data_IF_035582814722
#
_entry.id   IF_035582814722
#
_cell.length_a   1.000
_cell.length_b   1.000
_cell.length_c   1.000
_cell.angle_alpha   90.00
_cell.angle_beta   90.00
_cell.angle_gamma   90.00
#
_symmetry.space_group_name_H-M   'P 1'
#
loop_
_entity.id
_entity.type
_entity.pdbx_description
1 polymer ?
#
# COMPACT_ATOMS: atom_id res chain seq x y z
N UNK A 1 12.80 14.99 8.29
CA UNK A 1 14.06 15.15 7.61
C UNK A 1 13.78 15.16 6.14
N UNK A 2 14.72 15.44 5.19
CA UNK A 2 14.27 15.87 3.75
C UNK A 2 15.96 14.71 3.32
N UNK A 3 15.28 13.83 2.86
CA UNK A 3 16.35 13.15 2.00
C UNK A 3 16.74 13.97 0.73
N UNK A 4 18.45 13.47 0.22
CA UNK A 4 18.58 14.07 -0.71
C UNK A 4 18.53 13.07 -2.51
N UNK A 5 18.57 13.16 -3.47
CA UNK A 5 17.90 12.36 -4.62
C UNK A 5 18.76 11.42 -4.71
N UNK A 6 20.08 11.69 -4.59
CA UNK A 6 21.05 10.58 -4.36
C UNK A 6 21.01 9.45 -3.16
N UNK A 7 20.35 9.74 -1.77
CA UNK A 7 19.90 9.22 -1.16
C UNK A 7 18.97 8.10 -1.76
N UNK A 8 17.88 8.79 -2.01
CA UNK A 8 16.61 8.38 -2.62
C UNK A 8 17.30 7.23 -3.75
N UNK A 9 17.85 8.01 -4.79
CA UNK A 9 18.49 6.51 -5.83
C UNK A 9 18.79 4.99 -5.29
N UNK A 10 19.47 6.17 -4.22
CA UNK A 10 20.93 4.64 -3.29
C UNK A 10 19.87 3.53 -2.98
N UNK A 11 18.93 4.17 -1.98
CA UNK A 11 18.02 3.32 -1.35
C UNK A 11 17.23 2.44 -2.38
N UNK A 12 16.33 2.74 -3.47
CA UNK A 12 15.92 2.35 -4.75
C UNK A 12 16.48 1.35 -5.29
N UNK A 13 18.23 1.27 -5.47
CA UNK A 13 18.74 0.68 -6.03
C UNK A 13 19.06 -0.78 -4.87
N UNK A 14 18.89 -0.06 -3.80
CA UNK A 14 19.57 -1.08 -2.81
C UNK A 14 18.27 -2.25 -2.41
N UNK A 15 16.74 -1.42 -2.93
CA UNK A 15 15.81 -2.58 -2.62
C UNK A 15 15.10 -3.13 -3.74
N UNK A 16 16.08 -2.68 -5.25
CA UNK A 16 15.74 -3.73 -6.21
C UNK A 16 16.46 -4.89 -6.32
N UNK A 17 17.64 -5.17 -5.01
CA UNK A 17 17.90 -6.18 -4.73
C UNK A 17 17.17 -7.39 -4.55
N UNK A 18 16.77 -8.57 -5.56
CA UNK A 18 15.87 -9.49 -5.13
C UNK A 18 16.07 -10.37 -3.82
N UNK A 19 16.96 -10.50 -3.64
CA UNK A 19 17.23 -11.07 -2.32
C UNK A 19 16.67 -9.94 -0.57
N UNK A 20 17.43 -9.31 -0.79
CA UNK A 20 16.94 -8.13 0.23
C UNK A 20 15.41 -8.07 0.29
N UNK A 21 14.96 -7.66 -0.95
CA UNK A 21 13.10 -8.11 -1.35
C UNK A 21 12.69 -9.39 -1.13
N UNK A 22 13.12 -10.46 -1.02
CA UNK A 22 13.05 -11.29 -0.69
C UNK A 22 12.65 -11.44 0.69
N UNK A 23 13.85 -11.05 1.60
CA UNK A 23 13.85 -10.87 3.33
C UNK A 23 13.10 -10.03 4.04
N UNK A 24 12.32 -8.94 2.73
CA UNK A 24 11.58 -7.94 3.60
C UNK A 24 10.60 -8.27 3.39
N UNK A 25 9.92 -8.99 2.19
CA UNK A 25 8.62 -10.05 2.06
C UNK A 25 8.43 -10.85 3.06
N UNK A 26 9.06 -11.87 3.59
CA UNK A 26 8.88 -12.62 4.56
C UNK A 26 8.87 -12.02 5.93
N UNK A 27 9.87 -10.73 6.07
CA UNK A 27 8.96 -10.14 7.46
C UNK A 27 7.73 -9.78 6.86
N UNK A 28 7.05 -8.92 6.67
CA UNK A 28 6.31 -8.49 6.03
C UNK A 28 4.83 -9.64 6.11
N UNK A 29 5.59 -10.88 5.42
CA UNK A 29 4.43 -11.77 5.54
C UNK A 29 4.19 -12.38 6.98
N UNK A 30 5.11 -12.55 7.92
CA UNK A 30 4.63 -12.45 9.38
C UNK A 30 3.93 -11.45 10.06
N UNK A 31 4.10 -10.45 9.64
CA UNK A 31 2.90 -8.98 10.01
C UNK A 31 1.80 -9.20 9.53
N UNK A 32 1.74 -9.30 8.18
CA UNK A 32 0.29 -9.55 7.34
C UNK A 32 -0.93 -9.80 8.29
N UNK A 33 -1.36 -10.22 8.64
CA UNK A 33 -2.59 -10.28 9.67
C UNK A 33 -2.90 -9.14 10.11
N UNK A 34 -1.68 -8.00 10.80
CA UNK A 34 -1.94 -7.34 12.08
C UNK A 34 -1.99 -6.31 10.54
N UNK A 35 -1.10 -6.02 9.46
CA UNK A 35 -1.22 -4.71 8.73
C UNK A 35 -2.17 -5.02 8.08
N UNK A 36 -3.09 -6.06 7.52
CA UNK A 36 -3.92 -6.12 7.33
C UNK A 36 -5.36 -5.44 8.03
N UNK A 37 -5.88 -5.64 9.43
CA UNK A 37 -6.56 -5.06 9.87
C UNK A 37 -6.55 -3.37 9.97
N UNK A 38 -5.23 -2.84 9.71
CA UNK A 38 -4.35 -1.50 9.75
C UNK A 38 -4.86 -0.61 8.48
N UNK A 39 -4.78 -1.56 7.13
CA UNK A 39 -4.70 -1.43 5.86
C UNK A 39 -6.52 -1.48 5.48
N UNK A 40 -7.11 -2.34 6.21
CA UNK A 40 -8.30 -2.76 5.95
C UNK A 40 -9.52 -1.56 6.26
N UNK A 41 -8.58 -0.72 7.47
CA UNK A 41 -9.64 0.45 8.13
C UNK A 41 -8.89 1.58 8.03
N UNK A 42 -8.01 1.80 6.90
CA UNK A 42 -7.45 3.24 6.41
C UNK A 42 -8.53 3.12 5.28
N UNK A 43 -8.75 1.94 4.61
CA UNK A 43 -9.28 2.01 3.45
C UNK A 43 -10.70 2.34 3.49
N UNK A 44 -11.18 2.18 4.45
CA UNK A 44 -12.99 2.34 4.93
C UNK A 44 -12.82 3.53 5.21
N UNK A 45 -11.87 3.87 6.05
CA UNK A 45 -11.91 5.90 6.87
C UNK A 45 -11.98 6.65 5.26
N UNK A 46 -11.18 6.74 4.73
CA UNK A 46 -10.37 7.08 3.54
C UNK A 46 -11.86 7.07 2.73
N UNK A 47 -12.44 6.27 2.67
CA UNK A 47 -13.80 6.45 1.66
C UNK A 47 -13.37 5.71 0.37
N UNK A 48 -12.09 4.96 0.02
CA UNK A 48 -11.46 4.52 -1.04
C UNK A 48 -12.53 4.32 -1.56
N UNK A 49 -13.01 2.54 -0.62
CA UNK A 49 -14.38 1.86 -1.76
C UNK A 49 -15.21 1.99 -1.27
N UNK A 50 -15.77 3.33 -1.01
CA UNK A 50 -17.71 3.81 -0.62
C UNK A 50 -18.40 3.54 -1.94
N UNK A 51 -19.57 3.72 -1.19
CA UNK A 51 -20.64 3.71 -2.27
C UNK A 51 -20.12 4.27 -3.67
N UNK A 52 -19.55 5.48 -3.77
CA UNK A 52 -19.23 5.64 -5.10
C UNK A 52 -18.33 4.79 -5.89
N UNK A 53 -17.75 4.10 -5.39
CA UNK A 53 -16.79 3.32 -6.66
C UNK A 53 -17.59 1.80 -6.80
N UNK A 54 -18.39 1.67 -5.43
CA UNK A 54 -19.60 0.59 -5.89
C UNK A 54 -20.71 1.12 -7.02
N UNK A 55 -21.03 2.32 -7.23
CA UNK A 55 -21.80 2.57 -8.19
C UNK A 55 -20.51 2.46 -9.49
N UNK A 56 -19.78 2.90 -9.35
CA UNK A 56 -18.60 2.58 -10.29
C UNK A 56 -18.73 1.44 -11.45
N UNK A 57 -18.29 0.21 -10.23
CA UNK A 57 -18.07 -0.98 -10.62
C UNK A 57 -19.70 -1.20 -11.13
N UNK A 58 -20.91 -1.11 -10.70
CA UNK A 58 -22.23 -1.52 -11.14
C UNK A 58 -22.28 -0.54 -12.73
N UNK A 59 -21.88 0.28 -12.34
CA UNK A 59 -22.31 0.94 -14.19
C UNK A 59 -21.76 0.46 -15.08
N UNK A 60 -20.03 0.16 -15.08
CA UNK A 60 -19.24 -1.02 -15.63
C UNK A 60 -19.79 -2.18 -16.07
N UNK A 61 -20.33 -3.04 -14.84
CA UNK A 61 -21.03 -4.37 -15.45
C UNK A 61 -22.50 -4.03 -16.20
N UNK A 62 -23.12 -3.01 -15.96
CA UNK A 62 -24.25 -2.70 -16.84
C UNK A 62 -23.51 -2.63 -18.70
N UNK A 63 -22.69 -2.42 -18.87
CA UNK A 63 -22.41 -2.04 -20.20
C UNK A 63 -22.66 -3.49 -20.88
N UNK A 64 -23.24 -3.41 -22.04
CA UNK A 64 -23.54 -4.42 -22.73
C UNK A 64 -22.34 -4.92 -23.93
N UNK A 65 -21.81 -4.03 -24.32
CA UNK A 65 -20.13 -4.42 -25.08
C UNK A 65 -19.18 -4.88 -24.55
N UNK A 66 -18.95 -6.25 -24.74
CA UNK A 66 -18.02 -6.92 -23.83
C UNK A 66 -16.79 -6.06 -23.62
N UNK A 67 -16.18 -5.50 -25.06
CA UNK A 67 -14.79 -4.77 -25.38
C UNK A 67 -15.16 -3.56 -24.25
N UNK A 68 -15.97 -2.97 -24.54
CA UNK A 68 -16.17 -1.89 -23.36
C UNK A 68 -16.20 -2.21 -21.86
N UNK A 69 -16.50 -2.70 -21.27
CA UNK A 69 -16.72 -3.57 -19.83
C UNK A 69 -15.83 -4.18 -19.89
N UNK A 70 -14.63 -4.39 -20.61
CA UNK A 70 -13.55 -5.46 -20.31
C UNK A 70 -12.62 -4.15 -20.13
N UNK A 71 -12.20 -2.80 -20.78
CA UNK A 71 -11.93 -1.89 -20.55
C UNK A 71 -11.94 -1.21 -19.12
N UNK A 72 -13.43 -1.04 -19.33
CA UNK A 72 -13.99 -0.41 -17.64
C UNK A 72 -13.29 -1.07 -16.57
N UNK A 73 -13.33 -2.49 -16.53
CA UNK A 73 -12.71 -3.31 -15.40
C UNK A 73 -11.55 -2.97 -15.55
N UNK A 74 -10.21 -2.98 -16.60
CA UNK A 74 -9.50 -2.70 -16.56
C UNK A 74 -8.78 -1.89 -15.56
N UNK A 75 -9.39 -0.01 -16.16
CA UNK A 75 -9.29 0.69 -15.68
C UNK A 75 -9.38 0.64 -14.25
N UNK A 76 -10.84 0.25 -13.83
CA UNK A 76 -11.41 0.23 -12.39
C UNK A 76 -9.77 -0.73 -11.42
N UNK A 77 -9.27 -1.66 -11.75
CA UNK A 77 -8.56 -2.43 -11.09
C UNK A 77 -6.86 -1.86 -11.66
N UNK A 78 -6.76 -0.98 -12.21
CA UNK A 78 -5.45 -0.05 -12.69
C UNK A 78 -6.12 1.47 -11.28
N UNK A 79 -7.30 1.83 -11.15
CA UNK A 79 -6.84 2.94 -9.69
C UNK A 79 -7.25 2.17 -8.39
N UNK A 80 -7.52 1.00 -8.38
CA UNK A 80 -7.80 0.56 -7.02
C UNK A 80 -6.46 -0.26 -6.65
N UNK A 81 -5.46 -0.79 -7.50
CA UNK A 81 -4.30 -1.35 -7.48
C UNK A 81 -3.16 0.08 -7.14
N UNK A 82 -3.18 1.37 -7.48
CA UNK A 82 -2.66 2.47 -7.39
C UNK A 82 -3.12 3.09 -5.86
N UNK A 83 -4.46 2.71 -5.33
CA UNK A 83 -4.74 3.26 -4.21
C UNK A 83 -4.35 2.46 -3.44
N UNK A 84 -4.65 0.83 -3.51
CA UNK A 84 -3.74 0.59 -2.23
C UNK A 84 -2.56 0.42 -2.36
N UNK A 85 -1.82 0.51 -3.31
CA UNK A 85 -0.23 0.70 -3.21
C UNK A 85 0.34 2.17 -2.53
N UNK A 86 -0.46 3.14 -2.77
CA UNK A 86 -0.59 4.59 -1.93
C UNK A 86 -0.52 4.25 -0.35
N UNK A 87 -1.87 3.72 -0.17
CA UNK A 87 -2.28 3.41 1.12
C UNK A 87 -1.02 2.36 1.86
N UNK A 88 -0.61 1.22 0.61
CA UNK A 88 -0.07 0.44 1.69
C UNK A 88 1.48 1.18 1.93
N UNK A 89 2.22 2.19 1.20
CA UNK A 89 3.24 2.96 1.54
C UNK A 89 3.30 4.08 2.27
N UNK A 90 1.94 4.46 2.62
CA UNK A 90 1.92 5.38 3.97
C UNK A 90 1.87 4.91 5.05
N UNK A 91 1.17 3.73 4.82
CA UNK A 91 1.12 2.96 6.32
C UNK A 91 2.22 1.98 6.54
N UNK A 92 3.13 1.84 5.72
CA UNK A 92 4.23 1.43 5.99
C UNK A 92 5.68 2.54 6.55
N UNK A 93 5.23 3.23 6.37
CA UNK A 93 6.10 4.90 6.62
C UNK A 93 5.94 4.93 7.81
N UNK A 94 4.47 5.69 8.14
CA UNK A 94 3.81 5.92 9.80
C UNK A 94 4.14 4.54 10.30
N UNK A 95 4.34 3.02 10.10
CA UNK A 95 4.58 2.11 11.10
C UNK A 95 6.46 1.98 11.48
N UNK A 96 7.18 2.50 10.45
CA UNK A 96 8.45 2.73 10.83
C UNK A 96 8.68 3.56 11.60
N UNK A 97 7.77 4.85 11.44
CA UNK A 97 8.03 5.92 12.67
C UNK A 97 8.33 6.01 13.83
N UNK A 98 6.63 4.95 13.65
CA UNK A 98 6.09 4.74 15.41
C UNK A 98 6.95 3.45 16.17
N UNK A 99 7.81 2.55 15.61
CA UNK A 99 8.67 1.45 15.73
C UNK A 99 10.14 1.98 15.88
N UNK A 100 10.49 3.24 15.25
CA UNK A 100 12.07 4.53 15.70
C UNK A 100 11.61 5.10 16.45
N UNK A 101 10.02 5.59 16.84
CA UNK A 101 10.28 6.25 18.16
C UNK A 101 9.85 5.49 19.59
N UNK A 102 9.35 4.39 19.38
CA UNK A 102 9.29 3.62 20.80
C UNK A 102 10.45 3.20 20.93
N UNK A 103 11.86 2.56 19.60
CA UNK A 103 12.94 2.53 19.95
C UNK A 103 14.08 3.50 20.60
N UNK A 104 13.98 5.01 20.48
CA UNK A 104 14.59 6.01 20.82
C UNK A 104 14.26 6.31 22.15
N UNK A 105 12.89 6.01 22.57
CA UNK A 105 12.26 6.41 23.72
C UNK A 105 12.18 5.51 25.29
N UNK A 106 13.31 4.11 24.56
CA UNK A 106 13.24 2.87 25.35
C UNK A 106 15.14 2.83 25.23
N UNK A 107 15.95 3.77 25.50
CA UNK A 107 17.47 3.47 25.56
C UNK A 107 17.76 2.16 26.63
N UNK A 108 17.01 1.65 27.34
CA UNK A 108 17.51 0.57 28.43
C UNK A 108 15.99 0.13 28.59
N UNK A 109 15.71 -0.62 28.23
CA UNK A 109 14.74 -1.82 28.20
C UNK A 109 15.85 -3.28 28.36
N UNK A 110 16.15 -4.07 29.39
CA UNK A 110 17.05 -4.91 29.44
C UNK A 110 17.52 -5.86 28.57
#
# INVERSE_FOLDING_TARGET
MVFTDEQVEAAVQALSDPERFAGAERRVAALAPQLQRILAHALNEGGWFGDAHESQLRQVLREPDEAERAAGLRTLLAEETRIGMLVGVAVGWELARELHQTTNENPGGD
#
